data_IF_311102091694
#
_entry.id   IF_311102091694
#
_cell.length_a   1.000
_cell.length_b   1.000
_cell.length_c   1.000
_cell.angle_alpha   90.00
_cell.angle_beta   90.00
_cell.angle_gamma   90.00
#
_symmetry.space_group_name_H-M   'P 1'
#
loop_
_entity.id
_entity.type
_entity.pdbx_description
1 polymer ?
#
# COMPACT_ATOMS: atom_id res chain seq x y z
N UNK A 1 -29.02 -24.75 4.53
CA UNK A 1 -28.72 -24.81 5.75
C UNK A 1 -27.77 -24.98 6.29
N UNK A 2 -26.94 -24.04 6.79
CA UNK A 2 -27.58 -22.95 7.81
C UNK A 2 -27.26 -21.03 6.84
N UNK A 3 -28.28 -20.34 7.15
CA UNK A 3 -28.37 -19.48 7.11
C UNK A 3 -27.54 -18.94 8.36
N UNK A 4 -26.54 -18.58 7.94
CA UNK A 4 -24.96 -17.81 8.92
C UNK A 4 -25.73 -16.39 9.00
N UNK A 5 -25.80 -16.27 10.65
CA UNK A 5 -26.29 -14.47 10.83
C UNK A 5 -25.18 -13.74 10.65
N UNK A 6 -25.40 -12.95 9.91
CA UNK A 6 -24.52 -11.60 8.93
C UNK A 6 -24.76 -10.50 9.37
N UNK A 7 -23.82 -9.65 9.46
CA UNK A 7 -24.33 -8.55 9.83
C UNK A 7 -24.22 -7.57 8.49
N UNK A 8 -25.95 -6.84 8.69
CA UNK A 8 -25.92 -5.95 7.60
C UNK A 8 -25.34 -4.38 7.17
N UNK A 9 -24.30 -4.68 6.22
CA UNK A 9 -24.03 -3.90 5.10
C UNK A 9 -24.81 -2.25 5.22
N UNK A 10 -26.03 -2.79 4.71
CA UNK A 10 -26.85 -1.62 4.24
C UNK A 10 -26.69 -0.46 4.17
N UNK A 11 -26.89 -0.02 5.83
CA UNK A 11 -26.79 1.53 5.85
C UNK A 11 -25.19 2.25 5.81
N UNK A 12 -24.34 1.76 5.09
CA UNK A 12 -23.21 2.02 5.02
C UNK A 12 -23.15 2.92 3.44
N UNK A 13 -23.14 4.20 3.29
CA UNK A 13 -22.58 4.99 1.97
C UNK A 13 -21.16 5.04 1.50
N UNK A 14 -21.03 4.06 1.17
CA UNK A 14 -19.84 3.92 0.44
C UNK A 14 -19.55 4.67 -0.76
N UNK A 15 -18.81 5.11 -1.30
CA UNK A 15 -18.05 5.47 -2.86
C UNK A 15 -18.85 4.87 -4.28
N UNK A 16 -19.73 4.87 -4.56
CA UNK A 16 -19.72 4.71 -6.16
C UNK A 16 -18.88 4.88 -7.43
N UNK A 17 -18.46 4.20 -8.28
CA UNK A 17 -18.78 4.99 -9.76
C UNK A 17 -19.50 5.11 -10.47
N UNK A 18 -19.48 5.59 -11.04
CA UNK A 18 -20.43 6.73 -12.20
C UNK A 18 -21.07 5.62 -13.20
N UNK A 19 -22.20 5.40 -13.51
CA UNK A 19 -22.62 4.61 -14.61
C UNK A 19 -22.18 3.97 -15.97
N UNK A 20 -21.56 5.71 -16.22
CA UNK A 20 -20.53 5.19 -17.72
C UNK A 20 -19.09 5.03 -17.71
N UNK A 21 -19.06 4.56 -16.26
CA UNK A 21 -17.91 3.24 -15.44
C UNK A 21 -17.81 2.05 -15.37
N UNK A 22 -18.90 1.95 -15.54
CA UNK A 22 -19.69 0.79 -14.75
C UNK A 22 -19.51 -0.11 -16.41
N UNK A 23 -20.15 1.00 -17.78
CA UNK A 23 -20.27 0.50 -19.05
C UNK A 23 -19.01 0.25 -18.95
N UNK A 24 -17.68 0.93 -18.95
CA UNK A 24 -16.55 0.82 -19.31
C UNK A 24 -15.68 -0.49 -19.08
N UNK A 25 -15.72 -0.84 -17.39
CA UNK A 25 -15.31 -1.72 -17.12
C UNK A 25 -15.95 -3.33 -17.94
N UNK A 26 -17.51 -3.04 -17.97
CA UNK A 26 -18.05 -4.18 -18.34
C UNK A 26 -17.70 -4.35 -20.12
N UNK A 27 -17.29 -3.34 -20.55
CA UNK A 27 -16.74 -3.56 -21.77
C UNK A 27 -15.97 -5.24 -22.31
N UNK A 28 -15.98 -5.28 -23.39
CA UNK A 28 -15.83 -6.76 -23.55
C UNK A 28 -13.80 -6.63 -23.67
N UNK A 29 -13.38 -7.29 -23.66
CA UNK A 29 -11.71 -7.80 -23.89
C UNK A 29 -10.97 -7.37 -24.91
N UNK A 30 -10.68 -6.25 -25.15
CA UNK A 30 -10.06 -6.11 -26.58
C UNK A 30 -8.35 -6.76 -26.47
N UNK A 31 -8.35 -6.99 -27.80
CA UNK A 31 -6.77 -7.62 -28.39
C UNK A 31 -5.88 -6.80 -27.76
N UNK A 32 -5.76 -5.45 -27.49
CA UNK A 32 -4.79 -4.48 -27.30
C UNK A 32 -4.80 -4.59 -26.06
N UNK A 33 -5.40 -5.03 -24.93
CA UNK A 33 -5.79 -4.51 -23.35
C UNK A 33 -4.94 -6.56 -23.34
N UNK A 34 -5.42 -7.45 -23.76
CA UNK A 34 -4.84 -8.48 -23.27
C UNK A 34 -3.21 -8.86 -23.28
N UNK A 35 -2.93 -8.55 -24.87
CA UNK A 35 -1.67 -8.25 -25.13
C UNK A 35 -0.69 -7.36 -24.54
N UNK A 36 -1.23 -6.26 -23.93
CA UNK A 36 -0.56 -5.61 -23.13
C UNK A 36 -0.29 -6.04 -22.05
N UNK A 37 -1.44 -6.78 -21.18
CA UNK A 37 -1.30 -7.29 -19.93
C UNK A 37 -0.36 -8.48 -20.23
N UNK A 38 -0.18 -9.11 -20.96
CA UNK A 38 0.29 -9.84 -21.31
C UNK A 38 1.93 -9.53 -21.22
N UNK A 39 2.37 -8.93 -21.94
CA UNK A 39 3.35 -8.30 -22.37
C UNK A 39 4.04 -7.13 -21.19
N UNK A 40 3.18 -6.56 -20.15
CA UNK A 40 3.88 -6.08 -19.03
C UNK A 40 3.94 -7.18 -18.04
N UNK A 41 3.82 -8.48 -18.19
CA UNK A 41 4.09 -9.34 -16.98
C UNK A 41 5.85 -9.69 -17.29
N UNK A 42 5.98 -10.29 -15.77
CA UNK A 42 7.29 -10.55 -15.64
C UNK A 42 7.58 -12.12 -16.14
N UNK A 43 8.71 -11.84 -17.33
CA UNK A 43 8.52 -13.68 -18.20
C UNK A 43 8.88 -14.80 -17.12
N UNK A 44 10.11 -14.22 -16.07
CA UNK A 44 10.81 -15.22 -15.41
C UNK A 44 10.18 -15.88 -13.99
N UNK A 45 8.59 -15.64 -14.23
CA UNK A 45 7.82 -16.06 -13.06
C UNK A 45 7.49 -17.01 -13.41
N UNK A 46 7.43 -17.88 -11.87
CA UNK A 46 7.81 -19.91 -11.92
C UNK A 46 6.16 -20.23 -12.46
N UNK A 47 6.13 -21.16 -13.58
CA UNK A 47 5.47 -22.17 -14.30
C UNK A 47 3.57 -22.34 -13.76
N UNK A 48 3.03 -22.19 -13.93
CA UNK A 48 1.36 -22.73 -13.43
C UNK A 48 1.69 -24.24 -13.42
N UNK A 49 -0.01 -24.32 -13.02
CA UNK A 49 0.22 -26.10 -12.32
C UNK A 49 0.47 -26.83 -14.27
N UNK A 50 0.07 -25.98 -15.02
CA UNK A 50 0.42 -26.18 -16.63
C UNK A 50 1.90 -26.45 -17.21
N UNK A 51 2.76 -26.02 -16.24
CA UNK A 51 3.95 -26.42 -16.95
C UNK A 51 4.53 -25.21 -17.53
N UNK A 52 4.14 -24.45 -17.99
CA UNK A 52 4.79 -23.23 -18.97
C UNK A 52 4.87 -22.52 -18.43
N UNK A 53 5.64 -21.27 -19.04
CA UNK A 53 6.09 -19.84 -17.98
C UNK A 53 5.60 -19.01 -18.99
N UNK A 54 5.44 -17.56 -17.88
CA UNK A 54 4.62 -16.50 -18.71
C UNK A 54 5.71 -15.82 -20.36
N UNK A 55 7.32 -16.40 -20.21
CA UNK A 55 7.65 -15.81 -21.18
C UNK A 55 7.62 -16.91 -22.65
N UNK A 56 7.00 -18.04 -22.35
CA UNK A 56 6.32 -19.03 -23.43
C UNK A 56 5.01 -18.03 -24.00
N UNK A 57 4.25 -17.82 -23.16
CA UNK A 57 2.90 -16.88 -23.70
C UNK A 57 3.47 -15.81 -24.32
N UNK A 58 4.35 -15.18 -23.93
CA UNK A 58 4.85 -13.66 -24.59
C UNK A 58 5.53 -14.01 -25.74
N UNK A 59 5.97 -15.13 -26.03
CA UNK A 59 7.10 -15.41 -26.84
C UNK A 59 6.06 -15.99 -28.30
N UNK A 60 4.82 -17.16 -27.89
CA UNK A 60 4.02 -17.85 -28.77
C UNK A 60 2.61 -17.19 -29.13
N UNK A 61 2.48 -15.86 -28.26
CA UNK A 61 1.28 -14.80 -28.68
C UNK A 61 0.68 -15.07 -30.37
N UNK A 62 1.83 -14.87 -31.15
CA UNK A 62 1.42 -14.89 -32.58
C UNK A 62 0.52 -16.34 -32.69
N UNK A 63 0.57 -17.18 -32.47
CA UNK A 63 -0.03 -18.64 -32.48
C UNK A 63 -0.88 -18.87 -31.58
N UNK A 64 -1.02 -18.65 -30.01
CA UNK A 64 -1.99 -19.23 -29.03
C UNK A 64 -2.94 -17.75 -29.53
N UNK A 65 -2.66 -16.59 -30.14
CA UNK A 65 -3.50 -15.19 -30.08
C UNK A 65 -5.13 -15.58 -29.78
N UNK A 66 -5.44 -16.34 -31.14
CA UNK A 66 -7.11 -16.83 -31.62
C UNK A 66 -7.52 -17.40 -30.07
N UNK A 67 -6.97 -18.47 -29.72
CA UNK A 67 -7.08 -19.29 -28.54
C UNK A 67 -7.76 -18.67 -27.13
N UNK A 68 -6.82 -17.67 -26.92
CA UNK A 68 -6.47 -17.19 -26.00
C UNK A 68 -7.89 -15.91 -25.84
N UNK A 69 -7.92 -15.43 -26.92
CA UNK A 69 -9.41 -14.63 -27.48
C UNK A 69 -10.29 -15.02 -27.45
N UNK A 70 -10.83 -16.25 -27.87
CA UNK A 70 -12.03 -17.02 -27.95
C UNK A 70 -12.10 -16.86 -26.09
N UNK A 71 -11.43 -17.73 -25.61
CA UNK A 71 -11.32 -18.11 -23.98
C UNK A 71 -12.12 -16.91 -23.78
N UNK A 72 -11.26 -15.35 -24.03
CA UNK A 72 -11.92 -14.37 -22.72
C UNK A 72 -13.77 -13.82 -23.56
N UNK A 73 -13.51 -14.22 -24.65
CA UNK A 73 -15.08 -13.79 -25.08
C UNK A 73 -16.32 -15.17 -24.26
N UNK A 74 -16.01 -16.48 -24.18
CA UNK A 74 -16.25 -17.95 -23.60
C UNK A 74 -16.40 -16.82 -22.43
N UNK A 75 -15.27 -16.31 -21.44
CA UNK A 75 -15.38 -16.29 -20.45
C UNK A 75 -16.63 -14.37 -19.99
N UNK A 76 -16.28 -13.64 -20.76
CA UNK A 76 -17.06 -12.56 -21.05
C UNK A 76 -18.92 -12.90 -20.92
N UNK A 77 -19.04 -14.32 -22.14
CA UNK A 77 -20.63 -14.29 -22.07
C UNK A 77 -21.16 -15.69 -20.93
N UNK A 78 -19.95 -16.42 -20.76
CA UNK A 78 -20.86 -17.50 -19.90
C UNK A 78 -20.14 -17.49 -18.69
N UNK A 79 -19.55 -16.66 -18.25
CA UNK A 79 -18.95 -16.76 -17.01
C UNK A 79 -18.13 -17.87 -16.59
N UNK A 80 -18.07 -18.96 -17.60
CA UNK A 80 -17.14 -19.93 -17.43
C UNK A 80 -15.34 -20.13 -17.56
N UNK A 81 -14.84 -21.01 -17.18
CA UNK A 81 -13.46 -20.97 -17.42
C UNK A 81 -12.70 -22.36 -17.54
N UNK A 82 -11.82 -22.49 -18.35
CA UNK A 82 -10.77 -23.56 -18.70
C UNK A 82 -9.51 -23.42 -17.31
N UNK A 83 -9.54 -23.88 -16.56
CA UNK A 83 -8.53 -24.43 -15.17
C UNK A 83 -7.51 -23.75 -15.13
N UNK A 84 -6.89 -23.96 -16.52
CA UNK A 84 -5.05 -23.41 -16.45
C UNK A 84 -4.57 -21.88 -16.10
N UNK A 85 -6.06 -21.07 -16.68
CA UNK A 85 -5.18 -19.80 -16.97
C UNK A 85 -4.84 -18.60 -16.07
N UNK A 86 -3.59 -18.49 -14.92
CA UNK A 86 -2.94 -17.23 -13.89
C UNK A 86 -4.01 -15.97 -14.83
N UNK A 87 -3.63 -15.62 -16.07
CA UNK A 87 -3.66 -14.52 -17.21
C UNK A 87 -5.26 -13.56 -17.03
N UNK A 88 -6.26 -14.34 -17.12
CA UNK A 88 -7.18 -13.71 -16.96
C UNK A 88 -7.28 -12.39 -15.36
N UNK A 89 -7.27 -13.19 -14.74
CA UNK A 89 -7.48 -12.28 -12.73
C UNK A 89 -5.90 -11.19 -13.54
N UNK A 90 -5.21 -10.99 -14.18
CA UNK A 90 -4.56 -9.96 -14.05
C UNK A 90 -4.81 -8.93 -15.21
N UNK A 91 -6.02 -9.31 -16.62
CA UNK A 91 -6.76 -8.58 -16.99
C UNK A 91 -7.90 -7.92 -16.06
N UNK A 92 -8.06 -8.42 -15.51
CA UNK A 92 -9.25 -8.01 -14.79
C UNK A 92 -8.75 -6.82 -13.42
N UNK A 93 -7.46 -7.64 -12.54
CA UNK A 93 -6.42 -5.92 -11.96
C UNK A 93 -5.86 -5.36 -12.55
N UNK A 94 -5.75 -5.05 -14.00
CA UNK A 94 -5.90 -3.98 -14.92
C UNK A 94 -6.83 -2.77 -15.09
N UNK A 95 -8.16 -3.79 -15.24
CA UNK A 95 -9.53 -3.04 -15.35
C UNK A 95 -9.75 -2.13 -13.82
N UNK A 96 -9.83 -2.84 -12.40
CA UNK A 96 -9.91 -2.46 -11.40
C UNK A 96 -8.88 -1.26 -11.05
N UNK A 97 -7.80 -1.69 -11.38
CA UNK A 97 -6.64 0.01 -11.23
C UNK A 97 -6.95 1.23 -12.03
N UNK A 98 -7.66 1.20 -12.74
CA UNK A 98 -8.40 2.19 -12.90
C UNK A 98 -9.52 2.84 -12.89
N UNK A 99 -10.04 2.34 -11.83
CA UNK A 99 -11.49 2.46 -10.85
C UNK A 99 -11.28 2.70 -9.61
N UNK A 100 -10.34 2.28 -9.11
CA UNK A 100 -9.97 1.93 -7.55
C UNK A 100 -9.93 3.43 -6.67
N UNK A 101 -8.93 3.83 -7.21
CA UNK A 101 -8.68 5.43 -6.22
C UNK A 101 -9.98 6.39 -6.47
N UNK A 102 -11.01 6.18 -7.54
CA UNK A 102 -11.89 6.95 -7.09
C UNK A 102 -12.79 6.39 -5.87
N UNK A 103 -12.91 4.86 -5.44
CA UNK A 103 -13.98 4.32 -4.54
C UNK A 103 -13.31 4.02 -3.11
N UNK A 104 -11.67 4.13 -2.94
CA UNK A 104 -11.35 4.25 -2.04
C UNK A 104 -10.57 5.65 -1.48
N UNK A 105 -10.50 5.73 -0.13
CA UNK A 105 -10.15 6.77 0.84
C UNK A 105 -8.99 7.25 0.76
N UNK A 106 -8.57 8.56 0.42
CA UNK A 106 -7.53 9.39 0.87
C UNK A 106 -7.03 9.06 2.04
N UNK A 107 -6.83 7.75 3.38
CA UNK A 107 -6.42 7.67 3.99
C UNK A 107 -6.14 6.61 4.34
N UNK A 108 -5.85 4.96 3.11
CA UNK A 108 -5.53 4.35 2.27
C UNK A 108 -3.97 4.61 1.45
N UNK A 109 -2.73 4.50 2.52
CA UNK A 109 -1.94 4.68 1.75
C UNK A 109 -1.20 3.63 1.41
N UNK A 110 -1.95 1.98 1.19
CA UNK A 110 -1.58 0.76 0.27
C UNK A 110 -1.32 0.67 -0.99
N UNK A 111 0.07 0.43 -1.39
CA UNK A 111 0.59 0.08 -2.61
C UNK A 111 -0.24 0.03 -3.86
N UNK A 112 -0.08 0.45 -5.18
CA UNK A 112 -0.30 0.48 -6.30
C UNK A 112 1.18 -0.35 -6.40
N UNK A 113 0.90 -1.97 -6.96
CA UNK A 113 1.91 -3.00 -7.46
C UNK A 113 2.59 -3.71 -6.08
N UNK A 114 2.49 -4.94 -5.79
CA UNK A 114 3.66 -5.85 -5.74
C UNK A 114 3.63 -6.67 -4.39
N UNK A 115 2.67 -6.75 -3.64
CA UNK A 115 2.60 -7.93 -2.86
C UNK A 115 1.13 -8.06 -1.98
N UNK A 116 0.69 -9.27 -1.44
CA UNK A 116 -0.71 -10.11 -1.60
C UNK A 116 -1.05 -10.20 -0.26
N UNK A 117 -2.26 -9.56 0.43
CA UNK A 117 -3.05 -10.45 1.09
C UNK A 117 -4.07 -10.90 1.10
N UNK A 118 -4.29 -12.60 1.48
CA UNK A 118 -5.52 -13.07 1.34
C UNK A 118 -6.06 -13.35 2.67
N UNK A 119 -7.98 -12.40 2.07
CA UNK A 119 -8.51 -13.17 2.93
C UNK A 119 -10.32 -12.27 2.69
N UNK A 120 -9.56 -11.72 1.61
CA UNK A 120 -10.99 -10.58 1.26
C UNK A 120 -12.11 -11.48 0.34
N UNK A 121 -12.23 -12.31 0.18
CA UNK A 121 -12.74 -13.07 -0.82
C UNK A 121 -14.55 -13.40 -1.19
N UNK A 122 -14.64 -13.33 0.13
CA UNK A 122 -16.21 -13.77 0.40
C UNK A 122 -17.46 -12.19 0.51
N UNK A 123 -16.82 -11.58 1.24
CA UNK A 123 -17.27 -10.18 1.18
C UNK A 123 -16.83 -8.75 -0.28
N UNK A 124 -16.03 -9.57 -1.27
CA UNK A 124 -15.94 -8.91 -1.97
C UNK A 124 -16.69 -8.36 -3.08
N UNK A 125 -18.06 -9.30 -3.02
CA UNK A 125 -19.32 -9.22 -4.02
C UNK A 125 -20.38 -7.88 -3.22
N UNK A 126 -20.65 -8.07 -1.77
CA UNK A 126 -21.18 -7.55 -1.39
C UNK A 126 -21.49 -5.71 -1.61
N UNK A 127 -19.65 -5.47 -0.81
CA UNK A 127 -19.09 -4.52 -0.97
C UNK A 127 -19.10 -3.96 -2.65
N UNK A 128 -18.69 -5.00 -3.46
CA UNK A 128 -18.39 -4.30 -4.94
C UNK A 128 -19.95 -3.62 -5.22
N UNK A 129 -20.71 -4.64 -5.03
CA UNK A 129 -22.38 -4.11 -5.36
C UNK A 129 -22.52 -3.15 -4.33
N UNK A 130 -22.45 -2.85 -3.15
CA UNK A 130 -22.27 -1.15 -3.18
C UNK A 130 -21.80 0.25 -3.13
N UNK A 131 -20.17 -0.74 -3.92
CA UNK A 131 -19.88 0.36 -4.67
C UNK A 131 -19.59 0.94 -6.30
N UNK A 132 -21.00 0.19 -6.04
CA UNK A 132 -21.72 0.28 -7.73
C UNK A 132 -21.25 -0.52 -9.21
N UNK A 133 -20.80 -1.69 -8.35
CA UNK A 133 -20.06 -2.31 -9.88
C UNK A 133 -21.46 -3.60 -10.11
N UNK A 134 -21.14 -3.18 -11.53
CA UNK A 134 -22.20 -4.04 -11.96
C UNK A 134 -22.67 -5.05 -12.25
N UNK A 135 -23.79 -6.40 -12.54
CA UNK A 135 -23.51 -7.47 -12.22
C UNK A 135 -23.00 -7.89 -13.00
N UNK A 136 -22.22 -8.10 -14.18
CA UNK A 136 -21.69 -8.51 -14.77
C UNK A 136 -20.10 -8.66 -14.26
N UNK A 137 -19.30 -7.70 -13.79
CA UNK A 137 -18.37 -8.02 -12.95
C UNK A 137 -18.35 -8.19 -11.37
N UNK A 138 -19.37 -8.50 -10.99
CA UNK A 138 -20.35 -10.04 -10.22
C UNK A 138 -20.08 -11.33 -10.78
N UNK A 139 -20.68 -11.11 -11.83
CA UNK A 139 -20.83 -12.79 -12.12
C UNK A 139 -19.19 -13.51 -12.62
N UNK A 140 -18.01 -12.41 -13.16
CA UNK A 140 -17.03 -12.73 -13.58
C UNK A 140 -16.12 -13.23 -12.12
N UNK A 141 -16.35 -11.91 -10.68
CA UNK A 141 -15.44 -12.21 -9.71
C UNK A 141 -16.18 -13.56 -8.84
N UNK A 142 -17.38 -14.13 -9.07
CA UNK A 142 -17.72 -14.77 -8.36
C UNK A 142 -17.09 -16.63 -9.10
N UNK A 143 -17.15 -16.38 -10.47
CA UNK A 143 -16.52 -17.39 -10.94
C UNK A 143 -15.08 -17.18 -10.91
N UNK A 144 -14.46 -16.41 -10.76
CA UNK A 144 -13.04 -16.23 -10.82
C UNK A 144 -12.89 -17.03 -8.89
N UNK A 145 -13.75 -17.24 -8.15
CA UNK A 145 -13.76 -17.48 -6.26
C UNK A 145 -14.07 -19.39 -6.79
N UNK A 146 -14.75 -19.53 -7.81
CA UNK A 146 -15.17 -21.14 -7.65
C UNK A 146 -14.03 -22.17 -8.64
N UNK A 147 -13.14 -21.20 -9.12
CA UNK A 147 -11.82 -21.61 -9.80
C UNK A 147 -10.95 -22.55 -8.82
N UNK A 148 -11.07 -21.35 -7.42
CA UNK A 148 -10.04 -21.92 -6.62
C UNK A 148 -9.77 -23.52 -6.03
N UNK A 149 -9.22 -23.85 -6.15
CA UNK A 149 -8.96 -25.23 -5.74
C UNK A 149 -7.37 -25.41 -5.10
N UNK A 150 -7.34 -26.17 -4.03
CA UNK A 150 -5.84 -26.12 -3.34
C UNK A 150 -5.91 -27.75 -2.63
N UNK A 151 -4.65 -27.99 -2.89
CA UNK A 151 -4.25 -29.35 -2.76
C UNK A 151 -3.01 -29.47 -1.67
N UNK A 152 -3.14 -30.32 -0.66
CA UNK A 152 -1.95 -30.23 0.26
C UNK A 152 -0.91 -30.77 -0.16
N UNK A 153 0.32 -30.48 0.14
CA UNK A 153 1.50 -31.11 -0.23
C UNK A 153 1.72 -32.13 1.24
N UNK A 154 2.07 -33.50 1.38
CA UNK A 154 1.79 -34.51 2.37
C UNK A 154 3.46 -35.06 2.12
N UNK A 155 4.38 -35.06 2.64
CA UNK A 155 5.91 -35.36 2.15
C UNK A 155 6.13 -35.56 0.99
N UNK A 156 5.73 -33.48 0.60
CA UNK A 156 5.82 -34.02 -1.07
C UNK A 156 5.05 -33.95 -2.05
N UNK A 157 4.09 -34.93 -1.84
CA UNK A 157 3.54 -35.39 -2.72
C UNK A 157 2.31 -34.71 -2.20
N UNK A 158 1.30 -34.34 -3.59
CA UNK A 158 0.64 -33.39 -3.30
C UNK A 158 -0.97 -34.03 -3.40
N UNK A 159 -1.97 -34.16 -2.61
CA UNK A 159 -3.12 -34.84 -2.36
C UNK A 159 -4.02 -34.54 -3.14
N UNK A 160 -5.32 -35.32 -3.07
CA UNK A 160 -6.68 -34.44 -3.56
C UNK A 160 -6.82 -32.99 -4.12
N UNK A 161 -7.46 -32.57 -4.91
CA UNK A 161 -7.53 -31.47 -5.10
C UNK A 161 -9.19 -30.94 -4.30
N UNK A 162 -9.40 -30.13 -3.18
CA UNK A 162 -10.64 -29.26 -2.52
C UNK A 162 -10.83 -28.31 -2.96
N UNK A 163 -12.34 -27.55 -2.97
CA UNK A 163 -12.65 -26.75 -3.44
C UNK A 163 -12.24 -25.66 -2.22
N UNK A 164 -11.92 -24.58 -2.30
CA UNK A 164 -11.90 -23.07 -1.23
C UNK A 164 -13.17 -22.98 -0.79
N UNK A 165 -13.50 -22.79 0.12
CA UNK A 165 -14.79 -21.72 0.61
C UNK A 165 -14.55 -20.58 0.87
N UNK A 166 -13.39 -20.24 1.52
CA UNK A 166 -12.52 -18.50 1.58
C UNK A 166 -11.74 -18.37 1.00
N UNK A 167 -11.18 -17.18 1.13
CA UNK A 167 -9.81 -16.82 0.45
C UNK A 167 -9.81 -16.55 -1.17
N UNK A 168 -8.55 -16.31 -1.43
CA UNK A 168 -8.27 -16.19 -2.90
C UNK A 168 -6.69 -16.67 -3.01
N UNK A 169 -6.18 -17.49 -4.06
CA UNK A 169 -4.73 -17.92 -4.43
C UNK A 169 -3.68 -16.64 -4.16
N UNK A 170 -3.02 -17.43 -3.18
CA UNK A 170 -1.70 -16.52 -3.07
C UNK A 170 -0.79 -16.71 -4.17
N UNK A 171 -0.78 -15.49 -4.99
CA UNK A 171 0.19 -15.52 -6.36
C UNK A 171 -0.97 -14.00 -6.47
N UNK A 172 -2.31 -14.31 -6.87
CA UNK A 172 -3.42 -13.46 -7.31
C UNK A 172 -2.92 -11.86 -7.48
N UNK A 173 -2.77 -11.69 -8.64
CA UNK A 173 -3.01 -9.58 -8.44
C UNK A 173 -4.29 -9.21 -8.31
N UNK A 174 -5.48 -10.03 -8.45
CA UNK A 174 -6.75 -9.34 -8.22
C UNK A 174 -6.83 -9.39 -6.43
N UNK A 175 -6.26 -10.15 -5.62
CA UNK A 175 -6.24 -10.17 -4.24
C UNK A 175 -6.13 -9.19 -3.79
N UNK A 176 -5.12 -8.39 -3.76
CA UNK A 176 -4.72 -6.67 -3.51
C UNK A 176 -5.92 -5.99 -3.57
N UNK A 177 -6.26 -5.71 -4.70
CA UNK A 177 -7.12 -4.87 -4.75
C UNK A 177 -8.57 -4.89 -4.11
N UNK A 178 -8.83 -6.30 -4.14
CA UNK A 178 -10.20 -6.65 -3.39
C UNK A 178 -9.96 -6.36 -1.96
N UNK A 179 -8.51 -6.69 -1.00
CA UNK A 179 -8.41 -6.64 0.09
C UNK A 179 -8.76 -4.76 0.79
N UNK A 180 -7.83 -3.87 -0.37
CA UNK A 180 -7.95 -2.43 -0.56
C UNK A 180 -9.34 -1.91 -0.23
N UNK A 181 -10.30 -2.99 -1.23
CA UNK A 181 -11.69 -2.56 -1.24
C UNK A 181 -12.43 -2.96 0.39
N UNK A 182 -11.96 -4.26 0.70
CA UNK A 182 -12.53 -4.45 1.81
C UNK A 182 -12.21 -3.70 2.84
N UNK A 183 -10.97 -3.56 3.52
CA UNK A 183 -10.25 -2.55 4.29
C UNK A 183 -11.30 -1.38 4.14
N UNK A 184 -11.63 -0.73 3.12
CA UNK A 184 -12.40 0.82 2.90
C UNK A 184 -13.91 0.80 4.03
N UNK A 185 -14.29 -0.67 4.25
CA UNK A 185 -15.66 -0.84 5.38
C UNK A 185 -15.19 -0.19 6.66
N UNK A 186 -13.76 -0.88 7.09
CA UNK A 186 -13.71 0.38 8.21
C UNK A 186 -12.87 1.46 8.47
N UNK A 187 -12.64 2.12 7.15
CA UNK A 187 -12.44 2.91 7.10
C UNK A 187 -13.75 4.08 7.58
N UNK A 188 -14.89 3.82 6.84
CA UNK A 188 -16.04 4.35 6.68
C UNK A 188 -16.42 4.46 8.38
N UNK A 189 -16.51 2.63 9.03
CA UNK A 189 -17.10 2.80 10.35
C UNK A 189 -15.91 3.49 10.87
N UNK A 190 -15.25 4.09 10.93
CA UNK A 190 -14.01 4.50 12.30
C UNK A 190 -14.80 6.13 11.40
N UNK A 191 -14.90 6.59 10.39
CA UNK A 191 -14.92 7.76 10.16
C UNK A 191 -16.56 8.31 10.63
N UNK A 192 -17.83 7.03 10.09
CA UNK A 192 -18.81 7.49 11.20
C UNK A 192 -18.97 7.41 12.71
N UNK A 193 -18.05 6.76 12.91
CA UNK A 193 -18.24 6.85 14.43
C UNK A 193 -17.28 8.23 15.11
N UNK A 194 -16.61 8.79 14.02
CA UNK A 194 -15.96 10.28 14.95
C UNK A 194 -16.52 11.33 13.99
N UNK A 195 -17.77 11.35 13.30
CA UNK A 195 -18.77 12.00 12.77
C UNK A 195 -20.11 12.24 14.17
N UNK A 196 -20.33 10.64 14.68
CA UNK A 196 -21.30 10.66 15.57
C UNK A 196 -20.62 11.10 17.30
N UNK A 197 -19.40 11.31 17.23
CA UNK A 197 -18.51 11.67 18.42
C UNK A 197 -18.51 10.52 19.04
N UNK A 198 -18.47 9.33 18.59
CA UNK A 198 -18.14 8.16 19.71
C UNK A 198 -16.71 7.73 19.36
N UNK A 199 -15.40 8.51 18.01
CA UNK A 199 -14.34 8.36 18.51
C UNK A 199 -13.50 10.12 18.22
N UNK A 200 -12.88 9.88 19.17
CA UNK A 200 -12.14 11.45 18.80
C UNK A 200 -10.41 11.09 18.16
N UNK A 201 -10.40 11.52 17.14
CA UNK A 201 -9.12 11.42 16.03
C UNK A 201 -8.41 12.15 16.75
N UNK A 202 -6.99 12.06 15.95
CA UNK A 202 -5.54 12.87 16.46
C UNK A 202 -6.07 14.08 16.09
N UNK A 203 -6.10 15.41 16.16
CA UNK A 203 -6.30 16.72 15.26
C UNK A 203 -4.62 17.19 15.76
N UNK A 204 -4.76 17.40 14.63
CA UNK A 204 -2.80 18.21 14.20
C UNK A 204 -3.10 19.43 13.86
N UNK A 205 -2.38 20.64 14.23
CA UNK A 205 -2.76 22.22 14.31
C UNK A 205 -1.64 22.91 14.87
N UNK A 206 -1.23 23.82 14.27
CA UNK A 206 0.08 24.86 14.29
C UNK A 206 -0.72 26.30 14.60
N UNK A 207 -0.85 26.97 15.88
CA UNK A 207 -1.46 28.16 16.09
C UNK A 207 -2.57 28.66 15.05
N UNK A 208 -2.92 29.32 14.25
CA UNK A 208 -4.09 30.03 13.87
C UNK A 208 -4.69 29.21 12.70
N UNK A 209 -4.02 27.75 12.06
CA UNK A 209 -3.94 27.37 10.80
C UNK A 209 -5.32 26.19 11.16
N UNK A 210 -5.43 25.93 10.23
CA UNK A 210 -6.44 24.66 9.72
C UNK A 210 -6.13 23.31 10.14
N UNK A 211 -6.88 22.74 11.37
CA UNK A 211 -6.75 21.54 11.99
C UNK A 211 -6.77 20.57 11.15
N UNK A 212 -5.87 19.46 11.06
CA UNK A 212 -6.21 18.16 10.42
C UNK A 212 -6.60 16.91 11.31
N UNK A 213 -7.81 16.49 11.29
CA UNK A 213 -7.95 14.90 12.03
C UNK A 213 -7.75 14.04 11.22
N UNK A 214 -6.70 13.24 12.25
CA UNK A 214 -6.77 11.82 11.50
C UNK A 214 -7.21 10.98 12.47
N UNK A 215 -8.09 10.35 12.16
CA UNK A 215 -8.86 9.18 13.13
C UNK A 215 -8.03 7.60 12.39
N UNK A 216 -7.63 7.80 11.23
CA UNK A 216 -6.80 6.23 11.00
C UNK A 216 -6.02 6.31 9.97
N UNK A 217 -5.37 5.31 9.87
CA UNK A 217 -4.28 5.13 8.79
C UNK A 217 -4.44 3.44 8.17
N UNK A 218 -4.57 3.62 7.20
CA UNK A 218 -4.68 1.78 6.58
C UNK A 218 -3.32 1.85 5.50
N UNK A 219 -2.94 0.35 6.14
CA UNK A 219 -1.53 0.18 4.98
C UNK A 219 -1.65 -1.28 4.52
N UNK A 220 -2.57 -1.44 3.79
CA UNK A 220 -3.10 -3.21 3.63
C UNK A 220 -3.70 -3.70 4.95
N UNK A 221 -2.80 -4.59 5.59
CA UNK A 221 -3.10 -5.32 6.92
C UNK A 221 -2.63 -4.54 7.96
N UNK A 222 -1.92 -3.61 7.91
CA UNK A 222 -1.42 -2.43 8.92
C UNK A 222 -2.12 -1.49 9.04
N UNK A 223 -2.84 -1.38 10.05
CA UNK A 223 -3.78 -0.20 10.36
C UNK A 223 -3.80 0.52 11.65
N UNK A 224 -3.23 1.53 11.69
CA UNK A 224 -3.47 2.88 12.75
C UNK A 224 -4.68 3.17 12.93
N UNK A 225 -4.60 2.69 14.24
CA UNK A 225 -6.11 3.65 14.33
C UNK A 225 -5.69 5.19 15.78
N UNK A 226 -5.89 5.99 15.57
CA UNK A 226 -5.67 7.54 16.56
C UNK A 226 -7.20 7.63 17.43
N UNK A 227 -6.76 7.66 18.68
CA UNK A 227 -8.01 8.01 19.42
C UNK A 227 -8.06 8.78 20.59
N UNK A 228 -8.14 9.65 21.29
CA UNK A 228 -8.36 10.34 23.01
C UNK A 228 -7.75 9.17 23.55
N UNK A 229 -7.13 9.22 24.55
CA UNK A 229 -7.09 8.15 25.88
C UNK A 229 -8.23 8.34 26.48
N UNK A 230 -9.39 7.56 26.36
CA UNK A 230 -10.67 7.77 26.87
C UNK A 230 -11.22 5.70 26.88
N UNK A 231 -11.30 5.12 27.81
CA UNK A 231 -11.82 3.82 28.34
C UNK A 231 -13.49 3.87 27.24
N UNK A 232 -14.11 4.52 27.49
CA UNK A 232 -15.42 4.78 26.24
C UNK A 232 -15.19 4.58 24.69
N UNK A 233 -13.78 5.60 24.43
CA UNK A 233 -13.70 5.45 22.80
C UNK A 233 -12.84 3.97 22.41
N UNK A 234 -12.12 3.28 23.13
CA UNK A 234 -11.80 1.76 22.61
C UNK A 234 -12.78 0.86 23.26
N UNK A 235 -13.87 1.11 23.64
CA UNK A 235 -15.10 0.43 24.04
C UNK A 235 -16.05 0.17 22.36
N UNK A 236 -16.03 1.60 22.00
CA UNK A 236 -16.52 1.40 20.23
C UNK A 236 -15.44 1.32 19.79
N UNK A 237 -14.17 1.37 19.69
CA UNK A 237 -13.49 0.90 18.52
C UNK A 237 -13.54 -0.55 18.29
N UNK A 238 -13.41 -1.50 19.91
CA UNK A 238 -13.61 -2.98 20.09
C UNK A 238 -15.22 -3.60 19.52
N UNK A 239 -16.39 -2.30 19.17
CA UNK A 239 -17.38 -3.23 18.98
C UNK A 239 -17.08 -2.49 17.14
N UNK A 240 -16.70 -1.86 17.03
CA UNK A 240 -16.50 -1.41 15.06
C UNK A 240 -15.75 -2.52 14.73
N UNK A 241 -14.36 -3.16 15.39
CA UNK A 241 -13.81 -4.15 14.98
C UNK A 241 -14.41 -5.41 15.09
N UNK A 242 -15.42 -5.77 16.03
CA UNK A 242 -15.96 -6.42 16.05
C UNK A 242 -17.46 -6.86 14.56
N UNK A 243 -17.92 -6.43 14.32
CA UNK A 243 -18.61 -5.69 13.72
C UNK A 243 -18.12 -5.48 12.16
N UNK A 244 -16.70 -5.36 12.10
CA UNK A 244 -15.72 -5.44 11.06
C UNK A 244 -15.43 -7.53 10.54
N UNK A 245 -15.38 -7.80 11.81
CA UNK A 245 -15.37 -8.83 11.88
C UNK A 245 -16.12 -10.14 11.77
N UNK A 246 -17.39 -9.55 11.91
CA UNK A 246 -18.53 -10.24 11.53
C UNK A 246 -18.92 -9.83 9.89
N UNK A 247 -19.31 -8.63 9.44
CA UNK A 247 -19.34 -7.90 8.41
C UNK A 247 -18.29 -8.50 7.26
N UNK A 248 -17.16 -8.73 7.35
CA UNK A 248 -15.98 -9.26 6.10
C UNK A 248 -15.42 -10.59 6.76
N UNK A 249 -15.72 -11.32 7.75
CA UNK A 249 -15.25 -12.82 7.91
C UNK A 249 -13.57 -12.83 8.33
N UNK A 250 -13.13 -12.06 8.15
CA UNK A 250 -12.10 -11.87 8.76
C UNK A 250 -11.54 -11.58 10.05
N UNK A 251 -10.30 -12.23 10.65
CA UNK A 251 -9.89 -12.32 12.27
C UNK A 251 -8.72 -11.25 12.13
N UNK A 252 -9.23 -10.16 13.52
CA UNK A 252 -7.85 -9.80 13.78
C UNK A 252 -7.44 -10.85 14.43
N UNK A 253 -5.87 -9.54 14.23
CA UNK A 253 -4.35 -10.47 14.91
C UNK A 253 -4.26 -9.66 16.22
N UNK A 254 -5.35 -10.33 17.75
CA UNK A 254 -5.21 -9.68 18.55
C UNK A 254 -3.44 -9.44 18.97
N UNK A 255 -2.93 -11.11 18.98
CA UNK A 255 -1.48 -11.17 19.17
C UNK A 255 -0.22 -10.11 18.64
N UNK A 256 -0.99 -9.43 17.66
CA UNK A 256 0.44 -8.83 16.92
C UNK A 256 -0.51 -7.43 17.38
N UNK A 257 -1.67 -7.33 17.50
CA UNK A 257 -1.95 -5.73 17.73
C UNK A 257 -1.20 -5.14 19.00
N UNK A 258 -1.37 -3.88 19.08
CA UNK A 258 -0.80 -3.24 20.50
C UNK A 258 -1.30 -1.93 20.74
N UNK A 259 -1.54 -1.33 21.51
CA UNK A 259 -2.28 -0.05 22.44
C UNK A 259 -0.96 0.47 22.73
N UNK A 260 -0.81 1.95 22.09
CA UNK A 260 0.66 2.41 22.58
C UNK A 260 0.16 3.86 22.88
N UNK A 261 0.53 4.07 24.24
CA UNK A 261 0.27 5.09 24.70
C UNK A 261 1.16 6.50 24.09
N UNK A 262 0.78 7.27 23.66
CA UNK A 262 1.17 8.73 23.48
C UNK A 262 1.23 9.88 24.16
N UNK A 263 2.36 10.45 25.00
CA UNK A 263 2.35 11.44 26.54
C UNK A 263 1.59 10.93 27.70
N UNK A 264 1.22 11.20 28.57
CA UNK A 264 0.66 11.05 30.08
C UNK A 264 -0.01 10.50 29.87
N UNK A 265 -0.93 8.89 30.14
CA UNK A 265 -1.60 8.56 29.65
C UNK A 265 -1.94 7.23 30.86
N UNK A 266 -3.29 7.76 31.85
CA UNK A 266 -3.33 6.91 32.69
C UNK A 266 -4.23 5.29 32.40
N UNK A 267 -3.61 4.32 32.98
CA UNK A 267 -4.97 3.43 33.18
C UNK A 267 -4.44 2.56 31.69
N UNK A 268 -3.28 2.66 31.15
CA UNK A 268 -3.60 2.46 29.67
C UNK A 268 -3.55 0.19 29.43
N UNK A 269 -2.70 0.06 30.83
CA UNK A 269 -3.17 -1.30 30.85
C UNK A 269 -4.58 -2.45 30.89
N UNK A 270 -5.84 -1.39 31.60
CA UNK A 270 -6.52 -1.47 31.30
C UNK A 270 -7.86 -1.03 30.06
N UNK A 271 -7.23 -0.41 29.36
CA UNK A 271 -7.94 -0.17 27.81
C UNK A 271 -7.12 -1.14 27.42
N UNK A 272 -5.71 -1.32 27.14
CA UNK A 272 -5.51 -2.43 26.69
C UNK A 272 -6.33 -4.18 26.77
N UNK A 273 -6.64 -3.79 27.79
CA UNK A 273 -7.57 -5.19 28.26
C UNK A 273 -8.74 -5.57 27.58
N UNK A 274 -9.39 -4.13 27.36
CA UNK A 274 -10.76 -3.93 27.05
C UNK A 274 -10.87 -4.42 25.49
N UNK A 275 -9.98 -4.18 24.61
CA UNK A 275 -9.65 -4.44 22.97
C UNK A 275 -8.94 -6.05 23.12
N UNK A 276 -8.11 -6.46 24.37
CA UNK A 276 -7.39 -7.67 24.48
C UNK A 276 -6.53 -7.53 23.54
N UNK A 277 -5.66 -6.39 23.52
CA UNK A 277 -4.19 -6.20 22.71
C UNK A 277 -3.29 -5.99 24.13
N UNK A 278 -1.42 -6.09 23.37
CA UNK A 278 -0.91 -5.87 24.48
C UNK A 278 -0.56 -4.57 24.47
N UNK A 279 0.24 -3.87 25.33
CA UNK A 279 0.76 -2.58 25.56
C UNK A 279 2.13 -2.24 25.05
N UNK A 280 1.94 -1.53 24.14
CA UNK A 280 3.66 -1.18 23.46
C UNK A 280 3.79 0.14 24.14
N UNK A 281 5.55 0.21 23.36
CA UNK A 281 6.11 1.49 23.87
C UNK A 281 6.83 2.31 22.70
N UNK A 282 6.21 3.71 23.20
CA UNK A 282 7.41 4.54 22.05
C UNK A 282 8.77 4.31 22.09
N UNK A 283 9.64 3.96 21.34
CA UNK A 283 9.62 4.25 19.42
C UNK A 283 9.59 2.82 18.99
N UNK A 284 7.89 2.45 18.13
CA UNK A 284 7.69 1.10 17.25
C UNK A 284 8.37 1.07 16.15
N UNK A 285 8.32 -0.21 15.46
CA UNK A 285 8.63 0.28 14.14
C UNK A 285 7.18 0.01 13.20
N UNK A 286 7.05 1.00 12.42
CA UNK A 286 5.80 1.06 11.56
C UNK A 286 6.55 0.56 9.96
N UNK A 287 6.01 -0.09 9.45
CA UNK A 287 6.45 -0.47 7.78
C UNK A 287 8.19 -0.83 7.67
N UNK A 288 8.54 -1.14 8.78
CA UNK A 288 10.09 -0.95 8.65
C UNK A 288 10.90 -0.14 9.26
N UNK A 289 10.80 1.21 9.57
CA UNK A 289 10.84 2.41 9.87
C UNK A 289 10.43 2.62 11.37
N UNK A 290 12.31 2.28 11.88
CA UNK A 290 12.41 3.41 13.51
C UNK A 290 12.74 4.86 13.63
N UNK A 291 11.88 5.03 14.48
CA UNK A 291 11.41 6.77 15.17
C UNK A 291 12.51 7.47 15.07
N UNK A 292 13.99 6.74 14.81
CA UNK A 292 15.31 7.51 15.45
C UNK A 292 16.13 7.46 14.37
N UNK A 293 17.16 8.45 13.59
CA UNK A 293 17.45 8.83 12.76
C UNK A 293 18.68 7.66 12.33
N UNK A 294 19.25 7.67 13.78
CA UNK A 294 20.54 7.22 14.06
C UNK A 294 20.78 5.85 14.02
N UNK A 295 19.71 5.26 14.58
CA UNK A 295 19.31 3.77 14.71
C UNK A 295 19.12 2.75 13.20
N UNK A 296 18.40 3.79 12.78
CA UNK A 296 18.13 3.53 10.99
C UNK A 296 19.62 2.74 10.23
N UNK A 297 20.51 3.81 10.72
CA UNK A 297 21.76 3.54 9.50
C UNK A 297 22.52 2.47 10.48
N UNK A 298 22.71 2.16 11.27
CA UNK A 298 23.04 1.41 12.62
C UNK A 298 22.28 -0.32 11.87
N UNK A 299 21.39 -0.48 11.57
CA UNK A 299 20.65 -1.58 11.12
C UNK A 299 20.55 -1.29 9.73
N UNK A 300 20.92 -0.81 8.63
CA UNK A 300 21.17 -0.63 7.60
C UNK A 300 22.56 -1.36 7.22
N UNK A 301 23.59 -1.60 8.47
CA UNK A 301 24.91 -1.09 8.16
C UNK A 301 24.59 -2.68 8.53
N UNK A 302 24.03 -3.22 9.88
CA UNK A 302 24.37 -4.58 10.38
C UNK A 302 23.74 -5.57 9.05
N UNK A 303 22.69 -5.22 8.24
CA UNK A 303 22.33 -6.06 7.49
C UNK A 303 22.36 -6.46 6.14
N UNK A 304 23.39 -5.01 6.08
CA UNK A 304 25.14 -5.18 4.81
C UNK A 304 25.89 -6.04 5.43
N UNK A 305 26.21 -5.73 6.69
CA UNK A 305 27.42 -6.66 7.02
C UNK A 305 26.91 -8.20 7.15
N UNK A 306 25.72 -8.48 7.52
CA UNK A 306 25.34 -10.15 7.61
C UNK A 306 25.31 -10.27 6.01
N UNK A 307 24.92 -9.90 4.89
CA UNK A 307 24.96 -10.26 3.71
C UNK A 307 26.16 -10.47 3.30
N UNK A 308 27.33 -9.28 3.63
CA UNK A 308 28.30 -9.46 2.87
C UNK A 308 29.42 -10.70 3.57
N UNK A 309 28.85 -11.07 4.88
CA UNK A 309 29.77 -12.09 6.15
C UNK A 309 29.14 -13.63 5.03
N UNK A 310 27.42 -13.53 4.56
CA UNK A 310 27.54 -14.79 4.17
C UNK A 310 28.22 -14.69 2.64
N UNK A 311 28.00 -14.09 2.02
CA UNK A 311 28.66 -13.69 0.69
C UNK A 311 30.44 -13.97 0.43
N UNK A 312 31.21 -13.36 1.63
CA UNK A 312 32.26 -14.15 1.90
C UNK A 312 32.65 -15.38 1.89
N UNK A 313 32.04 -16.16 2.67
CA UNK A 313 32.27 -17.64 3.23
C UNK A 313 31.65 -18.25 1.75
N UNK A 314 30.88 -17.66 0.43
CA UNK A 314 30.56 -18.66 -0.45
C UNK A 314 31.47 -18.64 -1.06
N UNK A 315 32.69 -19.82 -1.16
CA UNK A 315 33.96 -19.83 -1.98
C UNK A 315 33.83 -20.17 -3.56
N UNK A 316 32.26 -20.60 -3.73
CA UNK A 316 31.66 -21.07 -5.22
C UNK A 316 31.49 -19.78 -6.39
N UNK A 317 31.42 -18.75 -5.64
CA UNK A 317 31.09 -17.14 -6.82
C UNK A 317 32.50 -16.54 -7.15
N UNK A 318 32.80 -16.83 -8.32
CA UNK A 318 33.68 -15.80 -9.17
C UNK A 318 33.97 -14.60 -8.82
N UNK A 319 35.31 -13.79 -8.57
CA UNK A 319 35.33 -12.25 -8.00
C UNK A 319 34.20 -11.35 -8.84
N UNK A 320 34.44 -11.73 -10.22
CA UNK A 320 33.12 -11.10 -10.78
C UNK A 320 31.97 -11.00 -10.62
N UNK A 321 31.48 -12.57 -10.52
CA UNK A 321 29.79 -12.53 -9.65
C UNK A 321 29.62 -11.56 -8.58
N UNK A 322 30.82 -12.01 -7.61
CA UNK A 322 30.17 -11.51 -6.63
C UNK A 322 30.38 -9.72 -6.48
N UNK A 323 31.24 -9.13 -7.24
CA UNK A 323 31.37 -7.29 -7.64
C UNK A 323 29.66 -7.45 -8.27
N UNK A 324 29.21 -8.01 -9.24
CA UNK A 324 28.13 -7.58 -9.78
C UNK A 324 26.66 -8.25 -8.44
N UNK A 325 27.21 -9.27 -7.77
CA UNK A 325 25.92 -9.61 -6.84
C UNK A 325 25.79 -8.34 -5.52
N UNK A 326 26.75 -7.84 -5.40
CA UNK A 326 27.03 -6.44 -4.74
C UNK A 326 26.74 -5.10 -5.24
N UNK A 327 26.97 -5.05 -6.68
CA UNK A 327 26.09 -4.18 -7.19
C UNK A 327 24.62 -4.14 -7.57
N UNK A 328 24.18 -4.96 -7.49
CA UNK A 328 22.85 -5.07 -7.81
C UNK A 328 22.27 -4.88 -6.24
N UNK A 329 22.59 -5.94 -5.43
CA UNK A 329 21.94 -6.13 -4.07
C UNK A 329 22.33 -4.85 -2.81
N UNK A 330 23.33 -4.66 -3.06
CA UNK A 330 23.76 -3.60 -1.73
C UNK A 330 23.74 -2.07 -2.18
N UNK A 331 22.91 -1.94 -3.72
CA UNK A 331 22.65 -0.20 -4.13
C UNK A 331 21.46 -0.21 -3.78
N UNK A 332 20.66 -0.93 -4.02
CA UNK A 332 19.15 -1.35 -3.52
C UNK A 332 19.03 -1.39 -2.34
N UNK A 333 19.48 -2.02 -1.38
CA UNK A 333 19.00 -2.10 0.17
C UNK A 333 18.94 -0.85 0.59
N UNK A 334 20.01 0.01 0.58
CA UNK A 334 19.64 1.53 1.58
C UNK A 334 18.73 2.46 0.50
N UNK A 335 17.92 2.04 -0.14
CA UNK A 335 17.15 3.53 -1.01
C UNK A 335 16.06 3.52 -0.25
N UNK A 336 15.29 2.99 0.01
CA UNK A 336 14.28 3.30 0.84
C UNK A 336 14.83 3.84 2.04
N UNK A 337 15.80 3.98 2.77
CA UNK A 337 16.18 4.58 4.20
C UNK A 337 16.75 5.76 3.60
N UNK A 338 17.37 5.76 2.14
CA UNK A 338 17.97 6.72 1.61
C UNK A 338 17.08 7.72 0.76
N UNK A 339 15.59 7.70 0.91
CA UNK A 339 14.84 8.02 0.43
C UNK A 339 14.02 9.01 1.46
N UNK A 340 14.45 9.21 2.56
CA UNK A 340 13.78 9.41 4.02
C UNK A 340 14.81 9.64 5.27
N UNK A 341 15.63 9.17 5.21
CA UNK A 341 16.75 9.93 6.18
C UNK A 341 18.11 10.54 5.25
N UNK A 342 18.73 11.65 5.33
CA UNK A 342 19.97 12.14 5.03
C UNK A 342 20.93 11.53 5.80
N UNK A 343 21.84 10.37 4.73
CA UNK A 343 23.11 10.14 5.13
C UNK A 343 24.05 10.60 6.01
N UNK A 344 24.42 10.02 7.13
CA UNK A 344 25.85 11.19 7.78
C UNK A 344 26.42 10.94 7.43
N UNK A 345 27.54 12.04 7.65
CA UNK A 345 29.45 12.16 7.17
C UNK A 345 30.20 11.31 7.48
N UNK A 346 29.97 10.62 8.51
CA UNK A 346 30.62 9.27 9.30
C UNK A 346 30.42 8.49 8.51
N UNK A 347 29.21 7.62 8.33
CA UNK A 347 28.99 6.53 7.09
C UNK A 347 29.99 6.79 5.78
N UNK A 348 29.41 7.92 5.42
CA UNK A 348 30.09 8.42 4.00
C UNK A 348 31.62 8.47 3.93
N UNK A 349 32.87 8.68 5.17
CA UNK A 349 34.02 8.41 5.64
C UNK A 349 33.94 6.70 5.89
N UNK A 350 33.81 6.13 6.18
CA UNK A 350 33.85 5.01 6.60
C UNK A 350 34.11 3.65 5.72
N UNK A 351 33.07 4.26 4.76
CA UNK A 351 33.04 3.18 3.37
C UNK A 351 33.53 3.62 2.46
N UNK A 352 34.18 4.48 2.21
CA UNK A 352 35.86 4.78 1.60
C UNK A 352 35.88 4.11 -0.03
N UNK A 353 34.84 4.15 -0.80
CA UNK A 353 35.17 3.67 -2.25
C UNK A 353 34.18 4.41 -3.05
N UNK A 354 34.73 4.66 -4.29
CA UNK A 354 34.50 5.72 -5.24
C UNK A 354 32.69 5.44 -5.85
N UNK A 355 31.82 4.42 -5.64
CA UNK A 355 30.25 4.22 -5.71
C UNK A 355 30.07 4.41 -4.36
N UNK A 356 30.17 5.36 -3.23
CA UNK A 356 29.53 6.00 -2.39
C UNK A 356 29.31 7.57 -2.84
N UNK A 357 30.22 8.16 -3.60
CA UNK A 357 29.97 9.61 -3.95
C UNK A 357 28.71 9.59 -4.84
N UNK A 358 28.29 8.39 -5.37
CA UNK A 358 27.15 8.30 -6.34
C UNK A 358 25.76 7.94 -5.22
N UNK A 359 26.05 7.34 -4.13
CA UNK A 359 24.92 7.11 -3.12
C UNK A 359 24.52 8.80 -2.52
N UNK A 360 25.61 8.75 -2.36
CA UNK A 360 25.32 10.51 -1.30
C UNK A 360 24.68 11.20 -2.41
N UNK A 361 25.41 11.53 -3.95
CA UNK A 361 24.38 12.47 -4.82
C UNK A 361 23.21 12.23 -4.79
N UNK A 362 22.91 10.86 -5.09
CA UNK A 362 21.33 9.96 -4.54
C UNK A 362 20.61 10.12 -3.64
N UNK A 363 21.16 10.03 -2.37
CA UNK A 363 20.32 10.30 -1.29
C UNK A 363 19.74 11.53 -1.26
N UNK A 364 20.91 12.92 -1.70
CA UNK A 364 20.21 14.08 -1.73
C UNK A 364 18.99 14.36 -3.23
N UNK A 365 19.08 13.79 -4.26
CA UNK A 365 18.06 13.54 -4.89
C UNK A 365 16.46 12.54 -4.79
N UNK A 366 16.98 11.57 -4.10
CA UNK A 366 16.03 10.94 -3.29
C UNK A 366 15.20 12.06 -2.41
N UNK A 367 16.04 12.82 -1.37
CA UNK A 367 15.46 13.63 -0.47
C UNK A 367 14.70 14.73 -1.25
N UNK A 368 15.24 15.20 -2.26
CA UNK A 368 14.95 16.42 -3.09
C UNK A 368 13.60 15.97 -3.85
N UNK A 369 13.54 14.99 -4.12
CA UNK A 369 12.08 14.38 -5.07
C UNK A 369 10.54 14.55 -3.82
N UNK A 370 11.37 14.04 -3.05
CA UNK A 370 9.94 14.76 -1.89
C UNK A 370 10.14 16.16 -1.59
N UNK A 371 10.51 17.10 -1.86
CA UNK A 371 10.34 18.32 -1.91
C UNK A 371 9.87 19.05 -3.23
N UNK A 372 9.68 18.01 -4.42
CA UNK A 372 9.62 18.53 -5.58
C UNK A 372 8.17 17.62 -5.22
N UNK A 373 7.43 17.00 -5.17
CA UNK A 373 6.76 16.13 -4.76
C UNK A 373 5.26 17.53 -3.64
N UNK A 374 5.91 17.77 -2.72
CA UNK A 374 5.38 18.50 -2.03
C UNK A 374 4.82 19.70 -2.69
N UNK A 375 5.19 20.63 -3.44
CA UNK A 375 5.51 21.87 -4.23
C UNK A 375 3.97 21.26 -5.14
N UNK A 376 4.29 20.39 -6.21
CA UNK A 376 3.21 19.44 -7.07
C UNK A 376 1.75 18.98 -7.14
N UNK A 377 2.54 18.42 -5.17
CA UNK A 377 1.05 17.92 -5.03
C UNK A 377 -0.19 18.87 -4.39
N UNK A 378 -1.48 18.79 -4.76
CA UNK A 378 -2.56 19.21 -4.32
C UNK A 378 -3.24 18.81 -3.07
N UNK A 379 -4.03 17.87 -2.69
CA UNK A 379 -4.84 17.56 -2.06
C UNK A 379 -4.30 16.39 -1.42
N UNK A 380 -3.41 15.85 -1.19
CA UNK A 380 -2.73 14.42 -0.66
C UNK A 380 -2.60 14.58 0.91
N UNK A 381 -3.43 13.76 1.60
CA UNK A 381 -3.37 13.81 3.42
C UNK A 381 -2.27 13.98 3.56
N UNK A 382 -0.92 13.59 3.30
CA UNK A 382 0.54 13.73 4.51
C UNK A 382 0.74 15.29 3.65
N UNK A 383 0.55 15.92 2.63
CA UNK A 383 0.46 17.62 2.26
C UNK A 383 -0.04 17.97 2.95
N UNK A 384 -1.34 17.86 3.75
CA UNK A 384 -2.31 18.41 4.18
C UNK A 384 -1.80 18.30 6.19
N UNK A 385 -1.36 17.42 6.53
CA UNK A 385 -0.41 17.17 8.00
C UNK A 385 0.53 17.88 7.61
N UNK A 386 1.71 17.79 6.73
CA UNK A 386 2.66 18.48 6.97
C UNK A 386 2.48 20.22 6.72
N UNK A 387 1.45 20.58 6.19
CA UNK A 387 0.62 22.11 5.86
C UNK A 387 0.42 22.42 7.48
N UNK A 388 -0.63 21.64 7.72
CA UNK A 388 -0.97 21.95 9.75
C UNK A 388 0.11 21.86 10.63
N UNK A 389 1.18 20.95 10.69
CA UNK A 389 2.46 20.56 11.24
C UNK A 389 2.94 22.05 11.45
N UNK A 390 3.66 22.36 10.12
CA UNK A 390 5.02 23.15 10.00
C UNK A 390 4.44 24.24 8.95
N UNK A 391 3.25 24.40 8.72
CA UNK A 391 2.69 26.05 8.24
C UNK A 391 3.46 25.87 6.68
N UNK A 392 3.26 26.78 5.81
CA UNK A 392 3.40 26.63 4.34
C UNK A 392 4.41 28.58 4.41
N UNK A 393 5.05 28.84 3.53
CA UNK A 393 5.58 29.55 2.88
C UNK A 393 5.88 29.45 1.18
N UNK A 394 5.94 30.91 0.77
CA UNK A 394 6.07 30.75 -0.87
C UNK A 394 5.30 29.91 -1.66
N UNK A 395 4.28 31.15 -1.34
CA UNK A 395 2.52 30.61 -2.01
C UNK A 395 2.19 29.22 -1.50
N UNK A 396 2.40 28.40 -0.83
CA UNK A 396 2.19 26.94 -0.54
C UNK A 396 3.59 25.99 -1.01
N UNK A 397 4.23 26.76 -1.99
CA UNK A 397 4.93 25.77 -1.98
C UNK A 397 6.34 25.17 -1.68
N UNK A 398 6.36 25.72 -0.16
CA UNK A 398 7.53 25.36 0.87
C UNK A 398 7.09 25.07 1.99
N UNK A 399 7.34 24.56 3.09
CA UNK A 399 6.94 24.35 4.58
C UNK A 399 8.13 25.08 5.12
N UNK A 400 8.01 25.74 6.51
CA UNK A 400 8.42 26.42 7.19
C UNK A 400 9.40 25.64 7.92
N UNK A 401 10.65 26.52 8.20
CA UNK A 401 11.63 25.85 9.11
C UNK A 401 11.07 25.42 10.31
N UNK A 402 11.44 23.83 10.43
CA UNK A 402 10.92 23.18 11.83
C UNK A 402 12.10 23.49 13.13
N UNK A 403 11.69 24.50 13.45
CA UNK A 403 12.05 24.74 14.69
C UNK A 403 12.06 24.45 16.44
N UNK A 404 11.26 23.75 16.15
CA UNK A 404 10.50 22.18 17.37
C UNK A 404 11.70 21.58 17.86
N UNK A 405 11.90 21.62 19.49
CA UNK A 405 12.77 20.78 19.83
C UNK A 405 12.31 19.50 20.11
N UNK A 406 10.52 19.15 20.36
CA UNK A 406 10.34 17.79 19.78
C UNK A 406 10.16 17.17 18.30
N UNK A 407 11.34 15.71 18.50
CA UNK A 407 11.20 14.87 17.24
C UNK A 407 11.91 14.99 16.19
N UNK A 408 13.07 14.11 16.10
CA UNK A 408 13.79 13.63 14.73
C UNK A 408 13.01 13.33 14.03
N UNK A 409 11.73 14.23 13.60
CA UNK A 409 10.81 14.10 12.42
C UNK A 409 11.57 13.45 10.74
N UNK A 410 10.95 12.25 10.06
CA UNK A 410 11.55 12.58 8.94
C UNK A 410 11.41 13.73 8.12
N UNK A 411 10.19 14.64 7.83
CA UNK A 411 10.39 15.28 7.11
C UNK A 411 11.41 16.75 7.32
N UNK A 412 11.89 16.39 8.44
CA UNK A 412 12.85 17.81 9.18
C UNK A 412 14.74 17.54 8.75
N UNK A 413 14.59 15.68 8.52
CA UNK A 413 15.75 15.74 7.86
C UNK A 413 15.62 15.49 6.03
N UNK A 414 14.44 15.50 5.90
CA UNK A 414 14.20 15.92 4.28
C UNK A 414 14.66 17.58 4.16
N UNK A 415 13.95 18.29 4.81
CA UNK A 415 14.09 19.36 4.56
C UNK A 415 15.68 20.05 5.26
N UNK A 416 16.66 18.93 5.63
CA UNK A 416 17.99 19.55 5.58
C UNK A 416 18.59 19.97 4.17
N UNK A 417 18.13 19.14 3.51
CA UNK A 417 18.67 19.36 1.93
C UNK A 417 17.60 20.01 1.12
N UNK A 418 17.08 21.34 1.46
CA UNK A 418 16.22 22.01 1.03
C UNK A 418 16.97 22.93 -0.22
N UNK A 419 17.91 23.35 0.30
CA UNK A 419 18.49 24.67 -0.32
C UNK A 419 18.75 24.20 -1.46
N UNK A 420 19.58 23.12 -1.17
CA UNK A 420 20.11 22.39 -2.56
C UNK A 420 19.09 21.75 -3.55
N UNK A 421 18.14 21.73 -3.60
CA UNK A 421 16.82 21.16 -4.20
C UNK A 421 16.17 22.65 -4.66
N UNK A 422 16.49 23.61 -3.98
CA UNK A 422 15.44 24.53 -4.91
C UNK A 422 17.04 25.41 -5.39
N UNK A 423 18.10 25.62 -5.37
CA UNK A 423 18.92 26.06 -5.91
C UNK A 423 19.01 25.24 -7.65
N UNK A 424 18.29 24.05 -7.35
CA UNK A 424 18.69 23.11 -9.12
C UNK A 424 17.12 22.77 -9.04
N UNK A 425 16.37 23.49 -8.75
CA UNK A 425 15.17 23.67 -9.45
C UNK A 425 14.66 25.09 -10.30
N UNK A 426 13.86 24.91 -11.53
CA UNK A 426 13.76 25.89 -11.98
C UNK A 426 11.77 26.06 -12.47
N UNK A 427 11.30 26.63 -12.21
CA UNK A 427 9.87 27.30 -12.93
C UNK A 427 9.87 27.48 -14.18
N UNK A 428 9.14 26.11 -14.26
CA UNK A 428 8.72 26.62 -16.45
C UNK A 428 7.06 27.31 -16.35
N UNK A 429 7.32 28.78 -16.29
CA UNK A 429 5.61 29.23 -16.59
C UNK A 429 4.96 28.88 -17.54
N UNK A 430 3.80 28.44 -17.69
CA UNK A 430 2.44 27.50 -18.36
C UNK A 430 2.09 28.64 -18.61
N UNK A 431 1.27 28.56 -20.20
CA UNK A 431 0.29 29.02 -20.48
C UNK A 431 -1.21 28.81 -20.22
N UNK A 432 -1.17 30.16 -18.96
CA UNK A 432 -2.66 30.14 -18.22
C UNK A 432 -2.84 31.27 -17.66
N UNK A 433 -3.89 31.70 -17.62
CA UNK A 433 -4.75 32.97 -16.85
C UNK A 433 -4.49 33.24 -15.26
N UNK A 434 -3.47 31.97 -14.52
CA UNK A 434 -3.38 32.29 -13.44
C UNK A 434 -1.98 32.70 -12.78
N UNK A 435 -1.21 33.42 -13.74
CA UNK A 435 -0.02 33.96 -13.32
C UNK A 435 -0.51 35.45 -13.01
N UNK A 436 -0.06 36.11 -11.62
CA UNK A 436 0.10 37.36 -12.06
C UNK A 436 1.55 37.73 -11.94
N UNK A 437 1.74 39.08 -12.99
CA UNK A 437 2.89 39.40 -12.34
C UNK A 437 3.09 40.74 -11.30
N UNK A 438 3.57 41.10 -10.21
CA UNK A 438 3.16 42.34 -9.64
C UNK A 438 4.28 43.43 -10.68
N UNK A 439 4.01 44.50 -10.99
CA UNK A 439 4.86 45.60 -11.31
C UNK A 439 5.26 46.18 -9.79
N UNK A 440 5.96 46.45 -9.68
CA UNK A 440 6.61 47.54 -8.19
C UNK A 440 6.71 48.69 -8.44
N UNK A 441 5.90 49.53 -7.98
CA UNK A 441 5.75 51.25 -8.24
C UNK A 441 7.42 51.99 -8.93
#
# INVERSE_FOLDING_TARGET
MSSGWKADIGGLQLKQISQSEVEVLELPFSKSEIHATLMEMNGDKAPGPDGFTVAFWQSCWEFVKEEVLDMFKEFYEQNSFIKSLNNTFLVLANKLKKVIGKVVSSDQNAFIMGRQILDASLISNEVLQKMGFGPKWLGWMRSCKSIAKFSVLVNGVPTDFFSSSRGLRQGDPLSSYLFVMGMEVVSVLITRAVEGGFISGCSIWRGRGQAVNISHLLFADDTVVFCEAKKGYLTHLSWILFWFEAALGLKINLDKSEVIPVGEVEEVNEMAVEIGCRVGQLPTVYLGLPNKATSVWDGVEEKVRRRLAIWKHQYIIPKGGRITLIKSTMASMPLYQMSLFRMPKLVVRRKGRVEIRKLARLNKVLLGKWIWRFACAKEELWKKVLEAKYGQEDFGWRTRKANGVFGVGVWKEILKESDWCWENMAFKVGKSNKIRFWTDP
#
